data_IF_789933852388
#
_entry.id   IF_789933852388
#
_cell.length_a   1.000
_cell.length_b   1.000
_cell.length_c   1.000
_cell.angle_alpha   90.00
_cell.angle_beta   90.00
_cell.angle_gamma   90.00
#
_symmetry.space_group_name_H-M   'P 1'
#
loop_
_entity.id
_entity.type
_entity.pdbx_description
1 polymer ?
#
# COMPACT_ATOMS: atom_id res chain seq x y z
N UNK A 1 14.18 11.84 11.68
CA UNK A 1 13.71 11.21 10.55
C UNK A 1 14.27 11.13 9.15
N UNK A 2 15.19 10.45 8.75
CA UNK A 2 15.97 10.49 7.18
C UNK A 2 15.08 10.36 5.98
N UNK A 3 15.20 10.92 4.78
CA UNK A 3 14.16 10.54 4.22
C UNK A 3 14.10 8.30 4.00
N UNK A 4 15.20 8.16 4.04
CA UNK A 4 15.70 6.66 3.76
C UNK A 4 14.77 6.01 4.73
N UNK A 5 14.55 6.45 6.12
CA UNK A 5 13.74 5.84 7.49
C UNK A 5 12.27 5.91 6.66
N UNK A 6 11.40 6.72 6.49
CA UNK A 6 10.52 7.21 6.21
C UNK A 6 10.09 6.46 4.74
N UNK A 7 10.81 5.87 3.69
CA UNK A 7 10.89 5.20 2.78
C UNK A 7 10.36 3.79 3.26
N UNK A 8 12.00 3.40 4.32
CA UNK A 8 11.62 2.35 4.63
C UNK A 8 10.05 1.65 5.31
N UNK A 9 9.84 2.64 6.20
CA UNK A 9 8.24 2.93 6.93
C UNK A 9 7.26 2.61 6.18
N UNK A 10 7.23 3.55 4.72
CA UNK A 10 6.25 3.58 3.59
C UNK A 10 6.22 2.00 3.49
N UNK A 11 6.95 1.08 2.84
CA UNK A 11 7.41 -0.22 2.16
C UNK A 11 6.57 -1.34 2.96
N UNK A 12 7.41 -1.00 4.52
CA UNK A 12 7.12 -1.90 5.62
C UNK A 12 5.55 -1.95 6.00
N UNK A 13 4.78 -0.74 5.97
CA UNK A 13 3.70 -0.63 6.45
C UNK A 13 2.58 -0.81 5.40
N UNK A 14 3.00 -0.81 4.02
CA UNK A 14 2.37 -0.78 2.65
C UNK A 14 2.28 -2.68 2.61
N UNK A 15 3.82 -3.35 3.04
CA UNK A 15 3.64 -4.34 2.92
C UNK A 15 2.87 -5.44 3.75
N UNK A 16 2.80 -4.63 5.39
CA UNK A 16 1.96 -5.68 6.19
C UNK A 16 0.61 -5.60 5.97
N UNK A 17 0.13 -4.12 5.22
CA UNK A 17 -1.46 -3.74 5.31
C UNK A 17 -1.89 -4.83 3.70
N UNK A 18 -1.26 -5.23 2.62
CA UNK A 18 -1.08 -5.96 1.78
C UNK A 18 -1.06 -7.25 2.07
N UNK A 19 -0.48 -8.27 2.90
CA UNK A 19 -0.91 -9.21 3.61
C UNK A 19 -1.77 -9.72 4.56
N UNK A 20 -2.19 -7.96 5.40
CA UNK A 20 -3.32 -7.94 6.44
C UNK A 20 -4.65 -8.14 5.44
N UNK A 21 -4.63 -7.60 4.12
CA UNK A 21 -5.90 -7.94 3.57
C UNK A 21 -6.05 -8.72 2.59
N UNK A 22 -4.83 -9.18 1.87
CA UNK A 22 -4.77 -10.87 0.71
C UNK A 22 -4.95 -11.88 1.34
N UNK A 23 -4.36 -12.12 2.62
CA UNK A 23 -4.19 -12.99 3.36
C UNK A 23 -5.86 -13.75 3.31
N UNK A 24 -6.56 -12.76 4.47
CA UNK A 24 -7.93 -12.87 4.75
C UNK A 24 -9.25 -12.95 3.68
N UNK A 25 -8.68 -11.91 2.71
CA UNK A 25 -9.44 -12.78 1.69
C UNK A 25 -9.36 -14.04 0.72
N UNK A 26 -8.00 -14.70 0.42
CA UNK A 26 -7.53 -15.46 0.09
C UNK A 26 -8.23 -16.97 0.66
N UNK A 27 -8.24 -16.72 2.39
CA UNK A 27 -8.85 -17.66 2.65
C UNK A 27 -10.78 -17.86 3.05
N UNK A 28 -10.78 -16.52 2.86
CA UNK A 28 -12.24 -15.95 2.29
C UNK A 28 -13.18 -17.48 1.41
N UNK A 29 -12.59 -16.40 0.44
CA UNK A 29 -12.74 -17.10 -0.92
C UNK A 29 -12.75 -18.86 -1.12
N UNK A 30 -11.50 -19.64 -0.55
CA UNK A 30 -11.07 -20.73 0.02
C UNK A 30 -12.41 -21.38 0.17
N UNK A 31 -13.14 -20.87 1.68
CA UNK A 31 -13.67 -21.46 2.42
C UNK A 31 -15.22 -21.19 2.41
N UNK A 32 -15.68 -20.59 1.25
CA UNK A 32 -16.78 -19.60 0.79
C UNK A 32 -17.21 -20.10 -0.85
N UNK A 33 -18.68 -21.00 -0.71
CA UNK A 33 -18.65 -20.27 -2.13
C UNK A 33 -19.66 -19.35 -2.54
N UNK A 34 -19.41 -18.21 -1.75
CA UNK A 34 -19.73 -16.63 -2.28
C UNK A 34 -18.69 -16.16 -3.41
N UNK A 35 -17.85 -16.80 -4.00
CA UNK A 35 -17.26 -16.62 -5.08
C UNK A 35 -16.99 -15.27 -5.77
N UNK A 36 -18.45 -15.64 -6.62
CA UNK A 36 -19.02 -13.67 -7.00
C UNK A 36 -18.96 -12.74 -5.97
N UNK A 37 -19.49 -12.97 -5.05
CA UNK A 37 -19.62 -11.65 -4.17
C UNK A 37 -18.09 -11.11 -4.12
N UNK A 38 -17.44 -12.03 -3.39
CA UNK A 38 -16.03 -12.03 -3.31
C UNK A 38 -14.97 -11.58 -4.71
N UNK A 39 -15.40 -11.93 -5.71
CA UNK A 39 -15.04 -10.61 -7.07
C UNK A 39 -15.02 -9.45 -6.89
N UNK A 40 -16.58 -9.30 -6.36
CA UNK A 40 -16.94 -7.70 -6.30
C UNK A 40 -16.02 -6.85 -5.39
N UNK A 41 -15.84 -7.81 -4.38
CA UNK A 41 -14.70 -7.24 -3.54
C UNK A 41 -13.56 -7.14 -4.22
N UNK A 42 -12.96 -7.79 -4.63
CA UNK A 42 -11.55 -7.60 -5.54
C UNK A 42 -10.72 -6.32 -5.36
N UNK A 43 -12.00 -5.73 -6.64
CA UNK A 43 -11.44 -4.45 -7.07
C UNK A 43 -11.03 -3.23 -6.16
N UNK A 44 -12.45 -2.98 -4.73
CA UNK A 44 -12.08 -2.31 -3.89
C UNK A 44 -10.83 -2.63 -3.11
N UNK A 45 -10.41 -4.05 -2.52
CA UNK A 45 -9.34 -4.24 -2.37
C UNK A 45 -8.05 -3.76 -2.77
N UNK A 46 -7.80 -4.01 -4.19
CA UNK A 46 -6.71 -3.46 -4.99
C UNK A 46 -6.28 -2.17 -4.59
N UNK A 47 -7.95 -1.30 -4.95
CA UNK A 47 -7.93 -0.13 -4.94
C UNK A 47 -7.88 0.53 -3.71
N UNK A 48 -7.60 0.09 -2.77
CA UNK A 48 -7.59 0.58 -1.15
C UNK A 48 -5.46 0.35 -0.77
N UNK A 49 -5.46 -0.72 -1.28
CA UNK A 49 -3.92 -0.90 -1.39
C UNK A 49 -3.55 0.22 -2.57
N UNK A 50 -3.84 0.56 -4.03
CA UNK A 50 -3.39 1.77 -4.89
C UNK A 50 -2.94 2.98 -3.92
N UNK A 51 -4.70 3.54 -3.34
CA UNK A 51 -4.69 4.14 -2.65
C UNK A 51 -3.61 4.73 -1.71
N UNK A 52 -3.39 3.74 -0.74
CA UNK A 52 -2.33 3.53 0.44
C UNK A 52 -0.89 3.55 0.22
N UNK A 53 -0.46 2.76 -1.44
CA UNK A 53 0.54 3.44 -1.62
C UNK A 53 1.12 4.71 -2.39
N UNK A 54 0.07 4.83 -2.81
CA UNK A 54 0.46 6.86 -3.52
C UNK A 54 0.34 7.93 -2.16
N UNK A 55 -0.88 7.27 -0.68
CA UNK A 55 -0.47 8.44 0.09
C UNK A 55 0.66 7.90 0.94
N UNK A 56 1.15 6.69 1.22
CA UNK A 56 2.65 6.73 1.38
C UNK A 56 3.73 7.07 1.12
N UNK A 57 3.87 6.83 -0.41
CA UNK A 57 4.83 7.70 -0.96
C UNK A 57 4.73 8.92 -1.41
N UNK A 58 3.74 9.98 -1.11
CA UNK A 58 3.45 11.34 -1.38
C UNK A 58 4.15 11.62 0.63
N UNK A 59 3.51 11.16 1.05
CA UNK A 59 4.28 11.75 2.85
C UNK A 59 5.33 11.28 2.78
N UNK A 60 5.96 10.10 1.79
CA UNK A 60 7.61 10.06 2.62
C UNK A 60 8.35 11.07 1.18
N UNK A 61 7.64 11.24 0.57
CA UNK A 61 8.54 12.59 -0.40
C UNK A 61 7.98 13.99 -0.17
N UNK A 62 7.34 13.91 1.13
CA UNK A 62 6.60 15.47 1.54
C UNK A 62 7.47 16.15 2.23
N UNK A 63 8.97 15.56 2.56
CA UNK A 63 10.16 15.93 3.32
C UNK A 63 10.97 16.28 2.42
N UNK A 64 11.67 16.00 0.99
CA UNK A 64 12.30 16.11 0.60
C UNK A 64 12.41 17.90 -0.09
N UNK A 65 13.17 18.74 0.45
CA UNK A 65 13.22 19.66 0.28
C UNK A 65 13.55 20.22 -1.07
N UNK A 66 12.40 21.46 -1.39
CA UNK A 66 12.99 21.71 -3.03
C UNK A 66 13.73 22.65 -3.11
N UNK A 67 15.08 21.66 -3.45
CA UNK A 67 16.56 22.37 -3.77
C UNK A 67 17.41 21.38 -4.19
N UNK A 68 17.46 19.90 -3.96
CA UNK A 68 18.92 18.65 -3.86
C UNK A 68 19.01 18.88 -5.55
N UNK A 69 18.47 19.13 -6.63
CA UNK A 69 18.94 19.22 -7.91
C UNK A 69 19.44 20.40 -8.49
N UNK A 70 20.16 21.61 -8.00
CA UNK A 70 20.88 22.38 -8.47
C UNK A 70 22.24 22.59 -7.67
N UNK A 71 23.18 21.46 -7.82
CA UNK A 71 24.70 21.55 -8.05
C UNK A 71 24.42 20.62 -8.87
N UNK A 72 25.90 20.80 -10.05
CA UNK A 72 26.57 21.11 -10.77
C UNK A 72 27.04 20.78 -12.03
#
# INVERSE_FOLDING_TARGET
MTTQTRLILAVAAWCLAAVALVLPLVWLINNRDWGVALMLAVPFVVYALMRLGRALESWARASEPPGSNRKA
#
